data_IF_165938790277
#
_entry.id   IF_165938790277
#
_cell.length_a   1.000
_cell.length_b   1.000
_cell.length_c   1.000
_cell.angle_alpha   90.00
_cell.angle_beta   90.00
_cell.angle_gamma   90.00
#
_symmetry.space_group_name_H-M   'P 1'
#
loop_
_entity.id
_entity.type
_entity.pdbx_description
1 polymer ?
#
# COMPACT_ATOMS: atom_id res chain seq x y z
N UNK A 1 40.94 -45.64 -17.37
CA UNK A 1 40.73 -45.24 -17.18
C UNK A 1 40.25 -43.75 -18.49
N UNK A 2 39.15 -42.96 -18.86
CA UNK A 2 38.91 -42.07 -20.09
C UNK A 2 39.14 -40.75 -19.55
N UNK A 3 39.46 -40.04 -19.73
CA UNK A 3 39.51 -38.56 -19.20
C UNK A 3 38.51 -38.01 -20.14
N UNK A 4 37.17 -37.39 -19.63
CA UNK A 4 36.51 -36.34 -20.26
C UNK A 4 37.03 -35.05 -20.86
N UNK A 5 37.62 -34.71 -22.03
CA UNK A 5 37.71 -33.45 -22.18
C UNK A 5 37.01 -32.73 -22.60
N UNK A 6 36.66 -31.79 -21.91
CA UNK A 6 35.29 -30.95 -22.15
C UNK A 6 35.78 -29.86 -23.35
N UNK A 7 35.57 -29.88 -24.23
CA UNK A 7 35.74 -29.11 -25.76
C UNK A 7 35.24 -27.52 -25.22
N UNK A 8 36.10 -26.59 -25.02
CA UNK A 8 36.18 -25.46 -24.27
C UNK A 8 35.65 -24.75 -25.66
N UNK A 9 35.81 -24.55 -27.32
CA UNK A 9 35.03 -23.98 -28.32
C UNK A 9 33.44 -24.06 -27.81
N UNK A 10 33.33 -25.05 -27.87
CA UNK A 10 31.57 -25.53 -27.42
C UNK A 10 31.06 -24.81 -26.19
N UNK A 11 32.17 -24.73 -25.20
CA UNK A 11 31.41 -23.96 -24.17
C UNK A 11 31.33 -22.40 -24.05
N UNK A 12 32.70 -22.02 -24.94
CA UNK A 12 32.75 -20.29 -25.28
C UNK A 12 31.49 -19.82 -26.12
N UNK A 13 31.37 -20.67 -27.25
CA UNK A 13 30.14 -20.17 -28.32
C UNK A 13 28.72 -20.38 -27.24
N UNK A 14 28.54 -21.19 -26.71
CA UNK A 14 27.23 -21.54 -25.71
C UNK A 14 27.01 -20.03 -24.76
N UNK A 15 28.37 -19.76 -24.37
CA UNK A 15 28.13 -17.96 -23.79
C UNK A 15 28.77 -17.79 -24.04
N UNK A 16 28.55 -17.14 -25.20
CA UNK A 16 28.59 -16.13 -26.03
C UNK A 16 26.91 -15.85 -27.08
N UNK A 17 26.16 -17.18 -26.91
CA UNK A 17 25.10 -17.40 -27.21
C UNK A 17 23.97 -16.98 -26.47
N UNK A 18 24.12 -17.30 -24.93
CA UNK A 18 23.43 -16.97 -23.58
C UNK A 18 23.83 -15.23 -23.63
N UNK A 19 24.74 -14.87 -23.35
CA UNK A 19 24.80 -13.36 -23.30
C UNK A 19 24.62 -12.55 -24.47
N UNK A 20 24.55 -13.01 -25.35
CA UNK A 20 23.90 -11.98 -26.72
C UNK A 20 21.86 -12.50 -26.97
N UNK A 21 21.82 -13.41 -25.75
CA UNK A 21 20.14 -13.00 -25.65
C UNK A 21 19.63 -13.28 -24.53
N UNK A 22 20.78 -11.82 -23.55
CA UNK A 22 20.35 -11.37 -22.01
C UNK A 22 20.31 -9.67 -22.94
N UNK A 23 21.01 -9.66 -24.07
CA UNK A 23 20.97 -8.16 -24.58
C UNK A 23 19.79 -7.90 -25.74
N UNK A 24 19.18 -8.79 -26.12
CA UNK A 24 18.32 -8.39 -27.37
C UNK A 24 16.52 -8.72 -26.64
N UNK A 25 16.25 -8.14 -25.06
CA UNK A 25 15.27 -8.06 -24.71
C UNK A 25 14.73 -6.91 -24.84
N UNK A 26 14.19 -6.23 -26.38
CA UNK A 26 13.22 -5.09 -26.28
C UNK A 26 13.63 -3.43 -25.13
N UNK A 27 14.35 -2.35 -26.10
CA UNK A 27 14.13 -1.29 -25.98
C UNK A 27 13.33 -0.63 -25.83
N UNK A 28 12.43 -0.56 -24.68
CA UNK A 28 11.34 0.21 -24.21
C UNK A 28 12.16 1.62 -23.43
N UNK A 29 12.26 3.01 -23.99
CA UNK A 29 12.33 4.12 -23.22
C UNK A 29 11.93 4.43 -22.20
N UNK A 30 12.53 4.80 -21.15
CA UNK A 30 12.30 5.75 -19.76
C UNK A 30 13.48 4.66 -18.52
N UNK A 31 13.62 5.66 -18.07
CA UNK A 31 14.58 5.75 -16.92
C UNK A 31 13.03 5.67 -16.17
N UNK A 32 13.00 4.72 -15.78
CA UNK A 32 12.09 4.59 -14.36
C UNK A 32 13.04 4.56 -12.92
N UNK A 33 13.50 5.39 -12.33
CA UNK A 33 13.33 5.82 -11.40
C UNK A 33 12.43 4.72 -10.33
N UNK A 34 12.96 3.93 -10.01
CA UNK A 34 11.78 3.16 -8.77
C UNK A 34 11.00 3.73 -8.01
N UNK A 35 10.27 4.58 -8.55
CA UNK A 35 9.34 5.45 -7.52
C UNK A 35 8.86 4.65 -6.20
N UNK A 36 9.50 5.25 -5.03
CA UNK A 36 9.31 4.86 -3.95
C UNK A 36 7.69 4.62 -3.51
N UNK A 37 7.04 3.64 -3.03
CA UNK A 37 5.86 3.85 -2.55
C UNK A 37 5.92 4.71 -1.51
N UNK A 38 4.31 5.51 -1.66
CA UNK A 38 4.18 6.71 -0.76
C UNK A 38 4.08 6.25 0.74
N UNK A 39 3.73 4.56 1.01
CA UNK A 39 4.03 4.29 2.01
C UNK A 39 5.19 4.25 2.98
N UNK A 40 6.29 4.14 2.24
CA UNK A 40 8.01 3.99 2.24
C UNK A 40 8.91 5.83 2.22
N UNK A 41 8.01 6.35 1.64
CA UNK A 41 8.66 7.59 1.71
C UNK A 41 8.92 8.50 3.11
N UNK A 42 7.79 8.09 3.78
CA UNK A 42 7.95 8.58 5.55
C UNK A 42 9.30 7.46 6.24
N UNK A 43 10.48 8.49 6.81
CA UNK A 43 10.97 7.70 6.96
C UNK A 43 11.33 7.71 8.98
N UNK A 44 10.74 9.09 9.62
CA UNK A 44 10.28 9.10 10.99
C UNK A 44 9.28 9.18 11.38
N UNK A 45 8.91 8.61 12.45
CA UNK A 45 7.52 8.38 12.89
C UNK A 45 7.94 9.01 14.80
N UNK A 46 6.87 9.45 14.83
CA UNK A 46 5.92 9.50 16.24
C UNK A 46 6.39 8.60 17.20
N UNK A 47 5.79 7.42 16.53
CA UNK A 47 5.12 5.82 17.74
C UNK A 47 6.90 5.37 17.62
N UNK A 48 7.01 4.69 18.44
CA UNK A 48 8.27 3.35 18.34
C UNK A 48 7.97 2.27 17.47
N UNK A 49 8.65 2.12 16.85
CA UNK A 49 9.04 0.91 16.11
C UNK A 49 8.33 -0.48 16.53
N UNK A 50 8.72 -0.29 17.40
CA UNK A 50 7.96 -1.67 18.62
C UNK A 50 5.98 -1.56 18.13
N UNK A 51 6.10 -0.30 18.60
CA UNK A 51 4.85 -0.19 18.68
C UNK A 51 3.54 -0.45 16.83
N UNK A 52 4.55 0.06 16.04
CA UNK A 52 4.10 -0.35 14.94
C UNK A 52 4.01 -1.96 15.07
N UNK A 53 5.24 -2.42 15.31
CA UNK A 53 5.84 -4.28 14.72
C UNK A 53 4.12 -4.82 15.45
N UNK A 54 3.51 -4.14 16.93
CA UNK A 54 2.75 -5.15 17.93
C UNK A 54 1.24 -4.63 16.82
N UNK A 55 1.08 -3.83 16.08
CA UNK A 55 0.09 -3.59 14.96
C UNK A 55 -0.38 -4.57 13.63
N UNK A 56 1.10 -4.64 13.45
CA UNK A 56 1.44 -5.91 12.59
C UNK A 56 0.53 -7.20 12.44
N UNK A 57 0.53 -8.03 11.63
CA UNK A 57 0.20 -9.91 11.80
C UNK A 57 0.91 -10.04 13.03
N UNK A 58 0.37 -10.97 13.79
CA UNK A 58 1.39 -11.40 14.51
C UNK A 58 1.86 -12.45 13.88
N UNK A 59 3.20 -12.44 14.45
CA UNK A 59 4.41 -13.82 14.43
C UNK A 59 3.32 -15.40 14.27
N UNK A 60 2.93 -15.80 15.26
CA UNK A 60 1.59 -16.84 15.35
C UNK A 60 0.25 -15.93 14.58
N UNK A 61 0.07 -16.51 13.78
CA UNK A 61 -1.31 -16.07 12.67
C UNK A 61 -1.57 -17.07 11.83
N UNK A 62 -2.56 -17.59 11.97
CA UNK A 62 -3.32 -18.78 11.78
C UNK A 62 -3.66 -18.59 9.62
N UNK A 63 -3.67 -17.31 9.36
CA UNK A 63 -3.94 -17.12 7.90
C UNK A 63 -2.98 -16.08 7.33
N UNK A 64 -2.18 -15.63 7.93
CA UNK A 64 -1.08 -14.82 7.21
C UNK A 64 0.15 -15.11 7.70
N UNK A 65 1.23 -15.11 6.88
CA UNK A 65 2.99 -14.99 7.41
C UNK A 65 3.62 -13.84 6.46
N UNK A 66 5.09 -14.46 7.53
CA UNK A 66 5.56 -13.10 6.61
C UNK A 66 6.56 -14.16 5.91
N UNK A 67 7.35 -13.98 4.95
CA UNK A 67 8.48 -14.57 4.44
C UNK A 67 9.97 -14.55 4.90
N UNK A 68 10.04 -13.25 5.92
CA UNK A 68 11.18 -13.18 6.04
C UNK A 68 10.54 -12.67 7.69
N UNK A 69 11.51 -11.10 8.00
CA UNK A 69 11.51 -10.91 9.44
C UNK A 69 10.10 -9.54 9.28
N UNK A 70 9.52 -10.17 10.74
CA UNK A 70 8.28 -9.77 10.71
C UNK A 70 8.16 -7.96 10.74
N UNK A 71 6.85 -7.14 9.90
CA UNK A 71 7.32 -6.33 9.39
C UNK A 71 8.03 -5.37 8.92
N UNK A 72 9.28 -6.23 8.10
CA UNK A 72 10.22 -6.03 7.14
C UNK A 72 10.16 -6.43 5.81
N UNK A 73 9.06 -7.35 5.37
CA UNK A 73 9.18 -8.50 4.71
C UNK A 73 7.81 -8.65 4.10
N UNK A 74 7.81 -9.50 2.72
CA UNK A 74 6.35 -9.94 2.28
C UNK A 74 5.67 -10.81 3.04
N UNK A 75 4.18 -10.18 3.93
CA UNK A 75 3.33 -10.65 4.59
C UNK A 75 2.27 -11.10 3.36
N UNK A 76 2.66 -12.92 3.53
CA UNK A 76 1.38 -13.78 2.42
C UNK A 76 0.65 -14.38 2.97
N UNK A 77 -0.70 -14.90 2.09
CA UNK A 77 -2.11 -15.79 2.37
C UNK A 77 -1.14 -17.05 2.81
N UNK A 78 -1.64 -17.72 4.22
CA UNK A 78 -1.37 -19.61 4.54
C UNK A 78 -2.31 -19.99 3.79
N UNK A 79 -1.96 -21.35 3.35
CA UNK A 79 -2.85 -22.12 2.90
C UNK A 79 -3.73 -22.97 3.93
N UNK A 80 -4.89 -23.24 3.64
CA UNK A 80 -5.83 -22.64 2.54
C UNK A 80 -6.04 -21.15 2.30
N UNK A 81 -5.49 -20.09 1.76
CA UNK A 81 -5.98 -18.88 1.37
C UNK A 81 -7.54 -18.50 1.61
N UNK A 82 -7.73 -17.44 2.42
CA UNK A 82 -8.65 -16.67 2.36
C UNK A 82 -9.41 -16.61 0.31
N UNK A 83 -10.68 -16.98 0.79
CA UNK A 83 -10.71 -17.04 -1.44
C UNK A 83 -10.72 -15.05 -1.58
N UNK A 84 -11.47 -14.58 -0.45
CA UNK A 84 -11.36 -12.76 -0.82
C UNK A 84 -10.69 -12.39 -1.05
N UNK A 85 -9.59 -12.44 -0.24
CA UNK A 85 -8.31 -11.84 -0.26
C UNK A 85 -7.36 -12.69 -1.47
N UNK A 86 -7.56 -13.80 -1.74
CA UNK A 86 -6.92 -13.93 -2.60
C UNK A 86 -7.19 -13.36 -4.24
N UNK A 87 -8.71 -13.48 -4.11
CA UNK A 87 -8.93 -12.58 -5.47
C UNK A 87 -8.28 -11.02 -5.48
N UNK A 88 -8.18 -10.84 -4.39
CA UNK A 88 -7.86 -8.91 -4.31
C UNK A 88 -6.60 -8.85 -5.06
N UNK A 89 -5.42 -9.80 -4.33
CA UNK A 89 -4.36 -9.76 -4.63
C UNK A 89 -3.82 -10.71 -5.87
N UNK A 90 -4.79 -11.18 -6.28
CA UNK A 90 -4.55 -11.81 -7.65
C UNK A 90 -4.97 -11.12 -8.93
N UNK A 91 -5.76 -10.14 -8.95
CA UNK A 91 -6.68 -9.00 -9.31
C UNK A 91 -5.32 -7.45 -9.68
N UNK A 92 -4.71 -7.54 -7.96
CA UNK A 92 -3.56 -6.54 -8.31
C UNK A 92 -2.19 -7.42 -8.81
N UNK A 93 -2.23 -8.60 -9.33
CA UNK A 93 -1.31 -9.11 -9.97
C UNK A 93 -0.26 -9.23 -9.02
N UNK A 94 -0.18 -9.44 -6.94
CA UNK A 94 0.77 -9.18 -6.16
C UNK A 94 0.51 -10.79 -5.49
N UNK A 95 1.83 -11.22 -4.92
CA UNK A 95 1.25 -12.35 -3.95
C UNK A 95 1.31 -12.07 -2.70
N UNK A 96 1.63 -11.02 -2.07
CA UNK A 96 1.05 -10.19 -1.14
C UNK A 96 1.32 -8.42 -0.24
N UNK A 97 1.37 -8.32 1.05
CA UNK A 97 1.88 -7.12 0.97
C UNK A 97 3.36 -6.69 1.45
N UNK A 98 3.95 -5.94 1.04
CA UNK A 98 5.04 -5.38 1.42
C UNK A 98 5.26 -4.75 2.75
N UNK A 99 5.75 -4.96 3.31
CA UNK A 99 6.16 -4.04 4.91
C UNK A 99 7.56 -3.68 5.26
N UNK A 100 7.62 -2.37 5.68
CA UNK A 100 8.88 -1.77 5.80
C UNK A 100 8.40 -1.03 7.33
N UNK A 101 9.44 -1.21 8.04
CA UNK A 101 9.13 -0.58 9.13
C UNK A 101 7.76 -0.90 10.39
N UNK A 102 7.03 -1.84 10.20
CA UNK A 102 6.03 -2.05 10.48
C UNK A 102 4.72 -1.57 9.66
N UNK A 103 5.02 -0.94 8.70
CA UNK A 103 4.07 -0.11 7.88
C UNK A 103 3.71 -0.94 6.60
N UNK A 104 2.74 -1.48 5.85
CA UNK A 104 2.45 -1.88 4.77
C UNK A 104 2.72 -1.37 3.22
N UNK A 105 2.57 -1.85 2.69
CA UNK A 105 2.32 -1.01 1.45
C UNK A 105 0.69 -1.74 0.46
N UNK A 106 -0.09 -0.64 1.00
CA UNK A 106 -1.15 -0.76 -0.18
C UNK A 106 -1.07 -0.60 -1.41
N UNK A 107 -0.38 0.63 -1.59
CA UNK A 107 -0.37 0.73 -3.33
C UNK A 107 -1.18 0.38 -4.60
N UNK A 108 -0.87 -0.99 -4.84
CA UNK A 108 -1.14 -2.18 -5.44
C UNK A 108 -2.42 -2.53 -5.66
N UNK A 109 -3.16 -2.25 -4.51
CA UNK A 109 -4.49 -2.76 -4.10
C UNK A 109 -5.34 -1.17 -3.85
N UNK A 110 -4.78 0.22 -3.86
CA UNK A 110 -5.34 1.07 -3.57
C UNK A 110 -6.08 1.48 -5.03
N UNK A 111 -7.51 1.82 -4.78
CA UNK A 111 -8.17 2.59 -6.06
C UNK A 111 -8.13 4.09 -6.33
N UNK A 112 -7.65 4.61 -5.30
CA UNK A 112 -7.82 6.38 -5.10
C UNK A 112 -6.41 6.75 -4.18
N UNK A 113 -5.76 7.73 -4.30
CA UNK A 113 -4.92 8.56 -3.53
C UNK A 113 -4.74 9.97 -3.45
N UNK A 114 -5.24 10.56 -2.15
CA UNK A 114 -5.80 11.86 -2.08
C UNK A 114 -4.63 12.48 -0.78
N UNK A 115 -4.93 13.66 -0.74
CA UNK A 115 -3.95 14.28 0.27
C UNK A 115 -5.30 15.11 0.88
N UNK A 116 -5.50 14.80 2.33
CA UNK A 116 -6.27 15.93 3.11
C UNK A 116 -5.80 16.87 4.09
N UNK A 117 -6.01 17.65 4.01
CA UNK A 117 -6.08 19.48 4.41
C UNK A 117 -5.00 19.07 6.03
N UNK A 118 -5.65 18.40 6.36
CA UNK A 118 -5.37 17.91 8.47
C UNK A 118 -5.63 16.01 8.54
N UNK A 119 -4.93 15.63 9.60
CA UNK A 119 -5.43 14.43 9.88
C UNK A 119 -5.86 14.38 11.52
N UNK A 120 -6.92 13.98 11.86
CA UNK A 120 -7.16 14.26 13.36
C UNK A 120 -7.34 12.71 13.82
N UNK A 121 -6.48 12.59 14.94
CA UNK A 121 -6.47 11.64 16.00
C UNK A 121 -7.53 11.48 17.14
N UNK A 122 -7.56 10.78 17.96
CA UNK A 122 -8.32 10.58 19.20
C UNK A 122 -8.64 8.97 19.75
N UNK A 123 -9.35 8.67 20.81
CA UNK A 123 -9.13 7.61 21.69
C UNK A 123 -10.95 7.55 21.71
N UNK A 124 -10.91 5.99 21.76
CA UNK A 124 -12.68 5.80 22.01
C UNK A 124 -13.62 6.88 21.29
N UNK A 125 -14.41 7.80 21.95
CA UNK A 125 -15.60 8.39 21.18
C UNK A 125 -15.57 9.15 20.45
N UNK A 126 -14.22 10.08 20.60
CA UNK A 126 -13.48 11.39 20.09
C UNK A 126 -12.57 10.47 18.95
N UNK A 127 -11.87 9.38 19.06
CA UNK A 127 -11.48 8.71 17.69
C UNK A 127 -12.64 7.86 17.08
N UNK A 128 -14.03 7.87 17.14
CA UNK A 128 -14.72 7.66 16.07
C UNK A 128 -15.17 8.91 15.15
N UNK A 129 -15.51 10.18 16.39
CA UNK A 129 -15.44 11.42 15.45
C UNK A 129 -15.04 12.07 14.69
N UNK A 130 -13.30 11.68 15.06
CA UNK A 130 -11.45 11.66 14.16
C UNK A 130 -12.12 11.35 12.86
N UNK A 131 -12.49 9.51 12.70
CA UNK A 131 -12.35 8.74 11.96
C UNK A 131 -13.16 9.44 11.19
N UNK A 132 -14.68 10.14 11.45
CA UNK A 132 -15.36 10.54 10.62
C UNK A 132 -15.14 11.71 10.22
N UNK A 133 -14.47 13.12 10.30
CA UNK A 133 -13.61 13.86 10.21
C UNK A 133 -12.93 13.68 8.95
N UNK A 134 -11.91 12.87 9.40
CA UNK A 134 -10.78 12.52 8.17
C UNK A 134 -11.90 11.93 7.05
N UNK A 135 -12.21 11.17 7.38
CA UNK A 135 -13.23 10.23 5.90
C UNK A 135 -13.63 11.48 4.58
N UNK A 136 -14.60 12.18 6.04
CA UNK A 136 -15.40 13.53 4.79
C UNK A 136 -14.60 14.41 4.10
N UNK A 137 -13.43 14.20 4.90
CA UNK A 137 -12.13 15.18 4.07
C UNK A 137 -11.84 14.59 2.56
N UNK A 138 -11.66 13.45 2.77
CA UNK A 138 -11.30 12.50 1.81
C UNK A 138 -12.13 12.30 0.52
N UNK A 139 -13.28 12.03 1.09
CA UNK A 139 -14.93 11.63 0.59
C UNK A 139 -14.83 13.29 -0.43
N UNK A 140 -14.92 14.36 0.25
CA UNK A 140 -14.69 15.64 -0.74
C UNK A 140 -13.60 15.82 -1.61
N UNK A 141 -12.26 15.66 -1.15
CA UNK A 141 -11.23 15.53 -2.29
C UNK A 141 -11.32 14.22 -3.54
N UNK A 142 -11.45 12.99 -3.14
CA UNK A 142 -12.13 12.31 -4.03
C UNK A 142 -12.83 12.99 -5.32
N UNK A 143 -14.29 13.45 -4.57
CA UNK A 143 -15.04 14.06 -5.58
C UNK A 143 -14.49 15.03 -6.01
N UNK A 144 -13.73 16.39 -5.70
CA UNK A 144 -13.09 17.08 -6.62
C UNK A 144 -12.19 16.80 -7.47
N UNK A 145 -11.65 15.89 -7.29
CA UNK A 145 -11.12 14.95 -8.51
C UNK A 145 -11.50 14.25 -9.38
N UNK A 146 -12.53 13.52 -9.39
CA UNK A 146 -13.48 12.67 -10.37
C UNK A 146 -14.14 14.02 -10.98
N UNK A 147 -14.68 15.19 -10.55
CA UNK A 147 -15.58 16.11 -11.40
C UNK A 147 -14.46 16.44 -12.33
N UNK A 148 -12.90 16.50 -11.56
CA UNK A 148 -12.34 17.51 -13.38
C UNK A 148 -11.19 16.41 -13.38
N UNK A 149 -12.06 14.94 -13.79
CA UNK A 149 -11.55 14.06 -14.38
C UNK A 149 -12.67 13.06 -15.27
N UNK A 150 -13.39 13.32 -15.99
CA UNK A 150 -14.13 11.99 -16.31
C UNK A 150 -13.68 11.30 -16.79
N UNK A 151 -12.43 10.91 -17.00
CA UNK A 151 -12.07 9.74 -17.22
C UNK A 151 -11.78 9.18 -16.42
N UNK A 152 -11.00 9.53 -14.90
CA UNK A 152 -11.01 9.09 -13.39
C UNK A 152 -12.79 8.54 -13.53
N UNK A 153 -13.80 9.60 -13.29
CA UNK A 153 -14.85 9.07 -13.25
C UNK A 153 -15.47 8.09 -13.67
N UNK A 154 -14.80 7.70 -15.16
CA UNK A 154 -15.52 6.82 -15.57
C UNK A 154 -14.95 5.38 -15.36
N UNK A 155 -13.65 5.32 -14.63
CA UNK A 155 -13.52 4.34 -14.08
C UNK A 155 -14.58 3.83 -12.34
N UNK A 156 -14.56 4.86 -11.86
CA UNK A 156 -15.20 4.75 -10.63
C UNK A 156 -16.66 4.13 -11.02
N UNK A 157 -17.47 4.25 -12.28
CA UNK A 157 -18.68 4.22 -12.81
C UNK A 157 -19.17 5.07 -12.55
N UNK A 158 -18.50 6.55 -12.22
CA UNK A 158 -19.64 7.61 -12.21
C UNK A 158 -19.60 8.90 -13.19
N UNK A 159 -20.31 9.59 -13.49
CA UNK A 159 -20.00 10.93 -14.63
C UNK A 159 -19.87 11.90 -13.76
N UNK A 160 -18.80 12.59 -14.46
CA UNK A 160 -17.90 14.12 -13.58
C UNK A 160 -18.77 15.34 -13.63
N UNK A 161 -18.81 16.24 -12.88
CA UNK A 161 -19.17 17.26 -12.97
C UNK A 161 -19.88 17.69 -11.59
N UNK A 162 -21.01 16.71 -10.95
CA UNK A 162 -21.89 17.17 -9.87
C UNK A 162 -21.59 16.11 -8.61
N UNK A 163 -20.48 15.24 -8.85
CA UNK A 163 -20.42 13.99 -7.86
C UNK A 163 -19.88 15.01 -6.68
N UNK A 164 -20.90 14.58 -5.53
CA UNK A 164 -20.72 15.02 -4.13
C UNK A 164 -20.21 14.03 -3.61
N UNK A 165 -19.60 14.28 -1.80
CA UNK A 165 -18.86 13.34 -0.71
C UNK A 165 -20.02 12.91 -0.61
N UNK A 166 -21.13 12.66 -0.12
CA UNK A 166 -21.64 11.64 -0.20
C UNK A 166 -22.48 10.94 -1.01
N UNK A 167 -22.03 10.77 -2.19
CA UNK A 167 -21.99 10.27 -3.24
C UNK A 167 -20.67 9.17 -3.63
N UNK A 168 -19.81 9.46 -2.86
CA UNK A 168 -18.60 8.97 -2.90
C UNK A 168 -18.35 7.56 -1.20
N UNK A 169 -19.31 8.05 -0.80
CA UNK A 169 -19.11 7.79 0.86
C UNK A 169 -19.99 6.52 0.45
N UNK A 170 -21.18 6.68 -0.10
CA UNK A 170 -22.21 5.35 -0.81
C UNK A 170 -21.03 4.55 -1.43
N UNK A 171 -20.49 5.06 -2.30
CA UNK A 171 -19.27 4.30 -3.24
C UNK A 171 -18.73 3.09 -2.60
N UNK A 172 -18.03 4.10 -1.94
CA UNK A 172 -17.20 3.11 -0.96
C UNK A 172 -17.60 2.07 0.28
N UNK A 173 -18.75 2.33 0.61
CA UNK A 173 -19.49 1.35 1.82
C UNK A 173 -20.06 0.31 0.48
N UNK A 174 -20.84 0.69 -0.78
CA UNK A 174 -21.78 -0.48 -1.88
C UNK A 174 -20.35 -1.76 -1.95
N UNK A 175 -19.21 -1.02 -2.28
CA UNK A 175 -17.93 -1.72 -2.93
C UNK A 175 -16.79 -1.66 -2.02
N UNK A 176 -17.05 -2.10 -0.38
CA UNK A 176 -16.79 -2.78 1.11
C UNK A 176 -15.06 -2.31 0.76
N UNK A 177 -14.52 -0.75 0.69
CA UNK A 177 -13.61 0.29 0.67
C UNK A 177 -13.73 1.23 2.08
N UNK A 178 -12.36 1.47 1.97
CA UNK A 178 -11.83 2.27 3.21
C UNK A 178 -10.96 3.35 3.31
N UNK A 179 -10.82 4.40 3.70
CA UNK A 179 -9.74 4.92 3.60
C UNK A 179 -8.93 4.83 4.79
N UNK A 180 -7.38 4.38 3.92
CA UNK A 180 -6.33 3.84 5.18
C UNK A 180 -5.57 5.23 4.82
N UNK A 181 -5.57 5.69 6.47
CA UNK A 181 -4.63 6.70 6.47
C UNK A 181 -3.06 6.29 6.42
N UNK A 182 -2.26 7.40 5.95
CA UNK A 182 -0.83 6.86 5.71
C UNK A 182 -0.11 7.38 7.42
N UNK A 183 0.76 6.71 7.69
CA UNK A 183 1.58 7.28 8.53
C UNK A 183 2.41 8.63 8.45
N UNK A 184 2.40 9.05 7.35
CA UNK A 184 2.84 10.46 7.12
C UNK A 184 1.74 11.16 7.49
N UNK A 185 0.54 11.38 8.24
CA UNK A 185 -0.63 11.78 8.72
C UNK A 185 -1.32 12.86 7.57
N UNK A 186 -0.73 12.83 6.14
CA UNK A 186 -1.20 13.69 5.06
C UNK A 186 -2.05 12.57 3.92
N UNK A 187 -1.23 11.96 3.73
CA UNK A 187 -1.80 10.92 2.64
C UNK A 187 -2.97 9.73 3.20
N UNK A 188 -4.11 9.90 2.44
CA UNK A 188 -4.81 8.90 2.40
C UNK A 188 -5.02 8.31 1.13
N UNK A 189 -5.10 6.71 1.30
CA UNK A 189 -5.62 5.80 0.31
C UNK A 189 -7.07 4.76 0.22
N UNK A 190 -7.44 4.74 -0.71
CA UNK A 190 -9.13 4.13 -0.57
C UNK A 190 -8.41 2.67 -1.43
N UNK A 191 -8.64 2.13 -0.20
CA UNK A 191 -8.26 0.62 -0.35
C UNK A 191 -9.53 -0.42 0.37
N UNK A 192 -9.36 -1.76 -0.03
CA UNK A 192 -10.36 -2.66 0.40
C UNK A 192 -10.21 -3.27 1.68
N UNK A 193 -11.42 -2.85 2.61
CA UNK A 193 -11.52 -2.83 3.64
C UNK A 193 -11.24 -4.25 4.52
N UNK A 194 -11.52 -5.11 3.31
CA UNK A 194 -10.95 -6.78 4.03
C UNK A 194 -9.47 -6.74 4.24
N UNK A 195 -8.57 -5.92 3.19
CA UNK A 195 -7.07 -6.35 3.27
C UNK A 195 -6.59 -4.97 4.37
N UNK A 196 -7.58 -4.12 4.37
CA UNK A 196 -6.71 -2.93 5.57
C UNK A 196 -6.96 -3.33 6.72
N UNK A 197 -8.16 -4.27 7.07
CA UNK A 197 -7.75 -5.44 8.74
C UNK A 197 -7.47 -6.25 8.33
N UNK A 198 -7.07 -6.92 7.45
CA UNK A 198 -6.28 -8.39 7.60
C UNK A 198 -4.86 -8.15 7.87
N UNK A 199 -3.96 -7.37 6.94
CA UNK A 199 -2.90 -6.97 6.96
C UNK A 199 -2.75 -5.55 8.33
N UNK A 200 -2.78 -5.94 9.68
CA UNK A 200 -2.68 -5.18 10.70
C UNK A 200 -1.45 -4.25 10.06
N UNK A 201 -1.93 -3.13 11.27
CA UNK A 201 -0.55 -1.68 11.04
C UNK A 201 -0.90 -0.55 11.95
N UNK A 202 0.02 -0.04 12.32
CA UNK A 202 -0.51 1.55 13.11
C UNK A 202 -0.34 3.03 11.65
N UNK A 203 -1.34 2.96 11.68
CA UNK A 203 -1.37 4.51 10.79
C UNK A 203 -1.90 5.75 11.18
N UNK A 204 -1.91 6.41 10.12
CA UNK A 204 -1.50 7.88 10.29
C UNK A 204 -2.04 8.37 11.64
N UNK A 205 -3.93 8.08 11.60
CA UNK A 205 -3.77 8.08 12.71
C UNK A 205 -3.79 7.96 14.04
N UNK A 206 -3.12 6.49 14.71
CA UNK A 206 -2.22 5.87 14.98
C UNK A 206 -0.73 6.87 15.23
N UNK A 207 -0.32 7.56 14.43
CA UNK A 207 1.09 8.47 14.51
C UNK A 207 0.30 9.74 15.41
N UNK A 208 -0.94 10.37 14.81
CA UNK A 208 -1.44 11.37 15.49
C UNK A 208 -1.83 11.58 16.98
N UNK A 209 -1.89 10.10 17.44
CA UNK A 209 -2.24 9.60 18.92
C UNK A 209 -0.66 9.00 19.87
N UNK A 210 0.75 9.14 19.10
CA UNK A 210 1.62 9.29 19.17
C UNK A 210 2.44 10.45 19.48
N UNK A 211 1.42 11.58 19.11
CA UNK A 211 2.02 13.19 19.28
C UNK A 211 2.54 13.44 18.05
N UNK A 212 1.98 13.02 16.71
CA UNK A 212 2.68 13.51 15.67
C UNK A 212 1.01 14.78 15.20
N UNK A 213 1.66 15.78 14.68
CA UNK A 213 0.59 17.09 14.66
C UNK A 213 1.30 17.72 13.42
N UNK A 214 0.66 17.89 12.59
CA UNK A 214 0.87 19.27 11.05
C UNK A 214 0.96 20.57 11.98
N UNK A 215 2.63 21.21 11.19
CA UNK A 215 1.67 21.77 10.11
C UNK A 215 3.08 21.23 8.88
N UNK A 216 4.04 20.71 9.03
CA UNK A 216 5.18 20.35 8.09
C UNK A 216 5.85 19.12 8.44
N UNK A 217 5.66 18.18 9.43
CA UNK A 217 5.98 16.87 10.13
C UNK A 217 5.35 16.39 11.43
N UNK A 218 6.35 15.43 11.82
CA UNK A 218 5.57 14.84 13.30
C UNK A 218 6.35 15.69 14.42
N UNK A 219 5.47 15.73 15.15
CA UNK A 219 5.92 16.84 16.40
C UNK A 219 7.47 15.89 17.27
N UNK A 220 8.11 16.95 16.81
CA UNK A 220 9.40 16.66 17.76
C UNK A 220 9.23 15.89 18.88
N UNK A 221 9.84 14.95 19.65
CA UNK A 221 9.38 14.81 21.20
C UNK A 221 10.40 15.92 22.17
N UNK A 222 9.18 16.29 22.92
CA UNK A 222 9.99 17.26 23.38
C UNK A 222 10.37 16.52 24.78
#
# INVERSE_FOLDING_TARGET
MRSLQVDTEKLGNLISKFERKVDEVSKGTGNREVEVPPAFRQTDFASSYESRINQTPAQINPKIEFEGIRGESLSTLKPPPDPKLKSILDEAGIKGIQYKNGVPDFSPVSKAQIEINHMVGGTGGNGSAARRLNFTQADEKLAEQLNNSPELARKFGMESGEITWKQIEKYRRAHKLTWHELNDVKTVQLVPTEVNSKFGHLGGVGEINAGAFMPDGFASKQ
#
